data_IF_551921271787
#
_entry.id   IF_551921271787
#
_cell.length_a   1.000
_cell.length_b   1.000
_cell.length_c   1.000
_cell.angle_alpha   90.00
_cell.angle_beta   90.00
_cell.angle_gamma   90.00
#
_symmetry.space_group_name_H-M   'P 1'
#
loop_
_entity.id
_entity.type
_entity.pdbx_description
1 polymer ?
#
# COMPACT_ATOMS: atom_id res chain seq x y z
N UNK A 1 -7.90 12.16 -5.37
CA UNK A 1 -7.70 10.54 -4.64
C UNK A 1 -7.84 10.76 -3.24
N UNK A 2 -7.69 9.62 -2.04
CA UNK A 2 -7.85 9.64 -0.95
C UNK A 2 -9.67 9.20 -0.54
N UNK A 3 -10.66 9.30 -1.27
CA UNK A 3 -11.50 8.86 -0.95
C UNK A 3 -12.23 7.69 -0.83
N UNK A 4 -12.74 6.91 0.04
CA UNK A 4 -13.08 5.68 0.43
C UNK A 4 -14.30 5.34 1.11
N UNK A 5 -14.82 3.93 0.98
CA UNK A 5 -15.84 3.88 1.27
C UNK A 5 -15.96 2.31 2.15
N UNK A 6 -16.50 1.97 3.30
CA UNK A 6 -16.42 0.89 3.93
C UNK A 6 -16.47 -0.41 2.97
N UNK A 7 -15.79 -1.59 2.64
CA UNK A 7 -15.63 -2.82 2.37
C UNK A 7 -16.66 -3.98 3.50
N UNK A 8 -18.08 -4.02 3.36
CA UNK A 8 -18.50 -5.07 4.15
C UNK A 8 -18.36 -6.56 3.82
N UNK A 9 -18.47 -7.10 4.85
CA UNK A 9 -18.99 -8.74 4.90
C UNK A 9 -20.17 -8.81 6.03
N UNK A 10 -21.50 -9.23 5.10
CA UNK A 10 -22.46 -8.66 6.30
C UNK A 10 -22.86 -7.14 7.23
N UNK A 11 -23.07 -7.11 8.10
CA UNK A 11 -22.78 -5.89 8.83
C UNK A 11 -20.98 -6.03 9.47
N UNK A 12 -20.01 -6.41 9.41
CA UNK A 12 -18.78 -6.24 9.43
C UNK A 12 -17.48 -5.55 8.34
N UNK A 13 -17.00 -4.44 9.02
CA UNK A 13 -16.21 -4.10 8.45
C UNK A 13 -15.10 -4.80 8.31
N UNK A 14 -14.64 -5.30 6.60
CA UNK A 14 -13.81 -5.97 6.52
C UNK A 14 -12.32 -5.25 5.76
N UNK A 15 -12.63 -3.96 5.76
CA UNK A 15 -11.71 -3.15 4.88
C UNK A 15 -12.48 -1.67 4.18
N UNK A 16 -11.74 -1.23 3.36
CA UNK A 16 -11.64 -0.10 2.33
C UNK A 16 -11.74 -0.09 1.07
N UNK A 17 -12.83 0.39 0.21
CA UNK A 17 -12.59 0.58 -1.35
C UNK A 17 -11.70 1.78 -1.67
N UNK A 18 -10.14 2.39 -2.01
CA UNK A 18 -9.96 3.77 -1.73
C UNK A 18 -9.06 3.64 -2.93
N UNK A 19 -9.80 5.16 -3.56
CA UNK A 19 -8.94 5.58 -4.64
C UNK A 19 -7.55 6.31 -4.60
N UNK A 20 -7.04 5.74 -4.94
CA UNK A 20 -5.64 5.82 -4.53
C UNK A 20 -4.83 6.81 -5.53
N UNK A 21 -5.64 6.71 -7.34
CA UNK A 21 -5.67 7.79 -7.70
C UNK A 21 -6.75 8.05 -8.45
N UNK A 22 -6.91 9.53 -9.25
CA UNK A 22 -7.57 9.61 -9.82
C UNK A 22 -8.11 9.47 -11.26
N UNK A 23 -9.56 9.12 -11.35
CA UNK A 23 -9.86 8.68 -12.68
C UNK A 23 -9.19 7.24 -13.36
N UNK A 24 -8.84 6.04 -12.16
CA UNK A 24 -8.48 4.55 -12.29
C UNK A 24 -9.51 4.14 -11.21
N UNK A 25 -9.61 2.42 -11.56
CA UNK A 25 -9.98 1.42 -10.77
C UNK A 25 -9.56 1.71 -9.19
N UNK A 26 -10.29 2.16 -7.95
CA UNK A 26 -9.89 2.05 -6.46
C UNK A 26 -8.73 0.78 -6.32
N UNK A 27 -8.31 0.66 -4.94
CA UNK A 27 -7.60 -0.69 -4.68
C UNK A 27 -8.92 -1.22 -3.32
N UNK A 28 -8.37 -2.12 -3.09
CA UNK A 28 -9.12 -2.56 -1.92
C UNK A 28 -7.74 -2.63 -0.73
N UNK A 29 -8.28 -1.83 0.31
CA UNK A 29 -7.21 -2.20 1.54
C UNK A 29 -7.72 -2.47 2.77
N UNK A 30 -7.62 -4.17 3.47
CA UNK A 30 -7.97 -4.59 4.37
C UNK A 30 -6.64 -4.47 5.71
N UNK A 31 -7.03 -4.80 6.99
CA UNK A 31 -5.76 -5.17 7.92
C UNK A 31 -5.30 -5.59 7.73
N UNK A 32 -4.25 -5.99 7.88
CA UNK A 32 -3.21 -7.31 8.15
C UNK A 32 -3.05 -7.03 9.88
N UNK A 33 -2.20 -8.05 10.44
CA UNK A 33 -1.71 -7.98 11.72
C UNK A 33 -0.97 -6.58 12.52
N UNK A 34 -1.68 -6.51 13.64
CA UNK A 34 -1.24 -5.07 14.12
C UNK A 34 -1.55 -3.60 13.92
N UNK A 35 -2.70 -3.53 13.18
CA UNK A 35 -2.84 -2.44 12.51
C UNK A 35 -4.08 -2.02 12.47
N UNK A 36 -4.80 -0.70 12.60
CA UNK A 36 -6.13 -0.59 12.74
C UNK A 36 -6.27 -0.20 10.67
N UNK A 37 -7.29 0.10 10.60
CA UNK A 37 -7.82 0.00 8.93
C UNK A 37 -7.53 1.56 8.64
N UNK A 38 -7.65 2.44 9.24
CA UNK A 38 -7.39 3.99 8.95
C UNK A 38 -6.08 3.59 8.71
N UNK A 39 -4.97 3.25 9.68
CA UNK A 39 -3.90 3.70 9.98
C UNK A 39 -3.17 2.74 8.19
N UNK A 40 -3.71 1.48 8.34
CA UNK A 40 -3.72 1.08 6.82
C UNK A 40 -3.69 1.66 5.61
N UNK A 41 -5.23 2.21 5.76
CA UNK A 41 -5.24 3.19 4.08
C UNK A 41 -4.18 4.45 4.45
N UNK A 42 -4.04 4.99 5.49
CA UNK A 42 -3.02 6.25 5.54
C UNK A 42 -1.78 5.46 4.70
N UNK A 43 -1.05 4.32 5.25
CA UNK A 43 0.25 3.80 4.32
C UNK A 43 0.17 4.02 2.74
N UNK A 44 -1.13 3.05 2.30
CA UNK A 44 -1.22 3.06 1.41
C UNK A 44 -1.28 3.99 0.50
N UNK A 45 -2.13 4.59 0.85
CA UNK A 45 -2.08 5.93 0.28
C UNK A 45 -0.44 7.06 0.03
N UNK A 46 -0.18 6.62 1.24
CA UNK A 46 1.66 7.57 0.78
C UNK A 46 2.53 6.63 0.53
N UNK A 47 1.96 5.65 0.18
CA UNK A 47 2.92 4.25 -1.00
C UNK A 47 2.36 4.63 -2.00
N UNK A 48 1.31 5.23 -2.56
CA UNK A 48 1.03 5.42 -3.90
C UNK A 48 1.16 6.74 -4.27
N UNK A 49 2.14 7.09 -5.09
CA UNK A 49 2.49 8.36 -5.05
C UNK A 49 2.56 8.68 -6.87
N UNK A 50 1.34 8.96 -7.57
CA UNK A 50 1.66 8.65 -8.81
C UNK A 50 0.83 7.43 -9.47
N UNK A 51 0.76 6.68 -8.91
CA UNK A 51 0.81 5.39 -9.55
C UNK A 51 -0.95 4.88 -8.47
N UNK A 52 -1.93 4.10 -9.69
CA UNK A 52 -3.02 3.27 -8.93
C UNK A 52 -2.13 2.41 -7.50
N UNK A 53 -1.47 1.08 -7.83
CA UNK A 53 -1.08 0.78 -6.98
C UNK A 53 0.56 1.05 -5.89
N UNK A 54 0.46 0.73 -4.42
CA UNK A 54 1.90 1.29 -3.69
C UNK A 54 2.80 0.82 -4.80
N UNK A 55 3.91 1.45 -4.06
CA UNK A 55 5.08 1.32 -4.26
C UNK A 55 6.06 0.41 -4.16
N UNK A 56 5.53 -0.14 -3.01
CA UNK A 56 5.85 -1.37 -2.43
C UNK A 56 5.55 -2.80 -2.65
N UNK A 57 4.19 -2.77 -3.44
CA UNK A 57 3.56 -4.07 -4.39
C UNK A 57 4.07 -3.73 -5.90
N UNK A 58 4.37 -2.79 -6.49
CA UNK A 58 4.85 -2.47 -7.66
C UNK A 58 6.40 -3.05 -8.09
N UNK A 59 7.29 -2.78 -6.59
CA UNK A 59 8.59 -3.35 -6.95
C UNK A 59 8.64 -4.97 -6.53
N UNK A 60 7.98 -5.29 -5.45
CA UNK A 60 7.76 -7.00 -5.55
C UNK A 60 7.14 -7.37 -6.94
N UNK A 61 6.63 -6.88 -7.60
CA UNK A 61 5.52 -7.43 -8.87
C UNK A 61 7.16 -7.44 -10.07
N UNK A 62 7.42 -6.11 -10.02
CA UNK A 62 8.89 -6.10 -11.20
C UNK A 62 9.91 -7.00 -10.55
N UNK A 63 10.13 -7.44 -9.74
CA UNK A 63 11.14 -8.34 -8.73
C UNK A 63 10.62 -9.70 -9.05
N UNK A 64 9.22 -9.85 -9.07
CA UNK A 64 8.87 -11.52 -9.40
C UNK A 64 8.88 -11.55 -11.22
N UNK A 65 8.26 -10.61 -11.81
CA UNK A 65 8.74 -10.35 -13.17
C UNK A 65 10.35 -10.74 -13.67
N UNK A 66 11.59 -10.59 -12.83
CA UNK A 66 12.72 -10.60 -13.11
C UNK A 66 13.62 -9.52 -13.47
N UNK A 67 12.99 -7.90 -13.12
CA UNK A 67 13.50 -6.89 -12.92
C UNK A 67 14.51 -6.65 -12.10
N UNK A 68 15.77 -6.18 -12.35
CA UNK A 68 17.09 -5.84 -11.58
C UNK A 68 16.27 -4.88 -11.10
N UNK A 69 15.93 -4.76 -9.59
CA UNK A 69 15.21 -3.86 -8.46
C UNK A 69 17.46 -2.95 -8.57
N UNK A 70 17.02 -1.47 -8.93
CA UNK A 70 18.30 -0.40 -8.46
C UNK A 70 18.34 -0.60 -7.38
N UNK A 71 19.17 -1.07 -6.35
CA UNK A 71 19.86 -1.14 -4.87
C UNK A 71 19.96 0.49 -4.66
N UNK A 72 19.26 1.72 -4.31
CA UNK A 72 19.53 2.76 -4.55
C UNK A 72 20.08 2.77 -3.12
N UNK A 73 21.09 3.35 -2.56
CA UNK A 73 21.83 3.94 -1.41
C UNK A 73 21.85 2.22 -0.41
N UNK A 74 22.95 1.80 0.46
CA UNK A 74 22.75 0.35 1.26
C UNK A 74 21.83 0.94 2.17
N UNK A 75 20.48 0.31 2.20
CA UNK A 75 19.67 -0.05 3.25
C UNK A 75 20.95 -0.06 5.02
N UNK A 76 21.02 0.76 5.61
CA UNK A 76 21.60 1.02 7.18
C UNK A 76 20.75 0.01 7.62
N UNK A 77 21.71 -0.73 8.40
CA UNK A 77 21.49 -2.03 9.26
C UNK A 77 20.70 -1.06 10.38
N UNK A 78 19.13 -1.30 10.86
CA UNK A 78 18.42 -1.04 12.16
C UNK A 78 19.61 -1.21 13.21
N UNK A 79 20.59 -1.55 13.68
CA UNK A 79 21.57 -1.60 14.93
C UNK A 79 22.69 -0.67 14.19
N UNK A 80 22.59 -0.34 12.91
CA UNK A 80 24.21 1.14 12.76
C UNK A 80 23.63 2.38 13.67
N UNK A 81 22.65 2.31 14.23
CA UNK A 81 21.76 3.82 14.87
C UNK A 81 21.99 3.92 15.97
N UNK A 82 22.73 3.08 16.92
CA UNK A 82 23.22 2.76 18.26
C UNK A 82 24.72 3.59 18.59
#
# INVERSE_FOLDING_TARGET
AGSYVHLYDGEEIIGAVVRTRSHVSPVYVSVGHRIDLETAIRYVMACCKGYRLPETTRYAHRAASGEQLVRGAEQQSLFDLS
#
